data_IF_306097020613
#
_entry.id   IF_306097020613
#
_cell.length_a   1.000
_cell.length_b   1.000
_cell.length_c   1.000
_cell.angle_alpha   90.00
_cell.angle_beta   90.00
_cell.angle_gamma   90.00
#
_symmetry.space_group_name_H-M   'P 1'
#
loop_
_entity.id
_entity.type
_entity.pdbx_description
1 polymer ?
#
# COMPACT_ATOMS: atom_id res chain seq x y z
N UNK A 1 1.50 14.45 19.11
CA UNK A 1 1.89 13.78 18.15
C UNK A 1 1.41 12.29 18.85
N UNK A 2 0.20 12.02 18.33
CA UNK A 2 -0.73 10.41 19.12
C UNK A 2 -0.33 9.20 19.38
N UNK A 3 -0.37 8.92 20.40
CA UNK A 3 0.53 7.73 21.23
C UNK A 3 -0.40 6.58 19.97
N UNK A 4 -1.43 6.42 19.26
CA UNK A 4 -1.89 5.41 18.65
C UNK A 4 -1.39 5.62 17.51
N UNK A 5 -0.71 6.89 17.07
CA UNK A 5 0.10 6.22 16.02
C UNK A 5 1.01 5.65 16.07
N UNK A 6 1.94 5.49 17.32
CA UNK A 6 3.22 4.72 17.50
C UNK A 6 2.96 3.33 17.78
N UNK A 7 1.93 2.34 17.59
CA UNK A 7 1.54 1.51 17.17
C UNK A 7 1.24 0.88 16.26
N UNK A 8 0.93 1.57 15.16
CA UNK A 8 0.44 1.18 14.39
C UNK A 8 2.12 1.03 13.21
N UNK A 9 2.63 1.60 13.78
CA UNK A 9 4.07 1.57 12.71
C UNK A 9 4.09 0.61 12.43
N UNK A 10 5.13 0.05 11.32
CA UNK A 10 5.71 -1.48 10.74
C UNK A 10 7.59 -1.15 11.74
N UNK A 11 7.48 -2.34 12.31
CA UNK A 11 9.29 -1.92 13.16
C UNK A 11 9.89 -2.36 11.69
N UNK A 12 11.11 -1.35 11.86
CA UNK A 12 12.16 -0.98 10.90
C UNK A 12 12.43 -2.65 10.43
N UNK A 13 12.56 -2.32 9.20
CA UNK A 13 12.88 -3.81 8.25
C UNK A 13 14.33 -3.10 7.52
N UNK A 14 15.39 -4.12 8.61
CA UNK A 14 16.30 -3.14 8.03
C UNK A 14 17.23 -4.03 7.08
N UNK A 15 17.91 -3.07 6.59
CA UNK A 15 18.27 -3.47 5.00
C UNK A 15 19.34 -4.26 4.57
N UNK A 16 20.18 -4.82 5.68
CA UNK A 16 20.99 -6.07 5.35
C UNK A 16 20.44 -7.25 5.39
N UNK A 17 19.05 -7.78 4.74
CA UNK A 17 18.72 -9.24 4.86
C UNK A 17 17.94 -10.05 4.03
N UNK A 18 18.60 -9.49 2.81
CA UNK A 18 17.92 -10.10 1.59
C UNK A 18 18.14 -11.80 1.44
N UNK A 19 19.13 -11.99 2.83
CA UNK A 19 19.02 -13.73 2.55
C UNK A 19 18.44 -14.28 4.04
N UNK A 20 17.92 -13.46 4.65
CA UNK A 20 17.17 -14.38 5.81
C UNK A 20 15.41 -14.35 5.57
N UNK A 21 15.02 -14.13 4.63
CA UNK A 21 13.44 -13.97 4.36
C UNK A 21 12.65 -15.46 4.48
N UNK A 22 13.92 -16.54 5.19
CA UNK A 22 12.89 -17.66 5.81
C UNK A 22 12.64 -17.96 7.40
N UNK A 23 12.08 -17.21 7.74
CA UNK A 23 11.54 -16.88 9.38
C UNK A 23 10.38 -16.46 9.65
N UNK A 24 9.64 -16.94 10.14
CA UNK A 24 7.85 -17.84 10.45
C UNK A 24 6.66 -16.36 10.54
N UNK A 25 7.68 -15.20 10.43
CA UNK A 25 6.76 -14.04 10.46
C UNK A 25 6.42 -12.70 9.54
N UNK A 26 6.77 -13.64 7.72
CA UNK A 26 6.78 -12.51 7.27
C UNK A 26 5.41 -11.82 6.61
N UNK A 27 4.98 -10.68 6.33
CA UNK A 27 3.55 -10.31 6.33
C UNK A 27 3.46 -10.95 4.47
N UNK A 28 1.96 -11.98 4.41
CA UNK A 28 1.36 -12.34 3.02
C UNK A 28 1.32 -11.06 1.94
N UNK A 29 1.07 -9.85 2.45
CA UNK A 29 0.99 -8.58 1.79
C UNK A 29 1.53 -7.28 2.18
N UNK A 30 2.80 -6.37 2.04
CA UNK A 30 2.73 -5.08 1.93
C UNK A 30 2.55 -4.56 1.41
N UNK A 31 1.13 -2.99 1.63
CA UNK A 31 0.65 -2.72 0.82
C UNK A 31 1.24 -0.94 1.26
N UNK A 32 1.78 -0.40 -0.09
CA UNK A 32 2.46 1.34 -0.06
C UNK A 32 1.47 2.03 -0.25
N UNK A 33 1.15 3.09 0.92
CA UNK A 33 0.22 4.14 1.13
C UNK A 33 0.61 5.44 1.50
N UNK A 34 -0.05 5.75 1.05
CA UNK A 34 0.08 7.86 1.28
C UNK A 34 -0.31 8.20 3.29
N UNK A 35 0.53 8.29 3.77
CA UNK A 35 0.31 8.81 5.13
C UNK A 35 -0.24 9.83 5.32
N UNK A 36 -0.39 11.14 4.30
CA UNK A 36 -0.79 12.38 4.09
C UNK A 36 -2.16 12.14 3.59
N UNK A 37 -2.60 10.93 3.30
CA UNK A 37 -3.83 11.00 2.71
C UNK A 37 -5.02 10.41 3.79
N UNK A 38 -6.27 11.55 4.53
CA UNK A 38 -6.93 10.82 5.35
C UNK A 38 -7.96 9.20 4.50
N UNK A 39 -7.75 9.45 3.56
CA UNK A 39 -9.27 8.37 2.70
C UNK A 39 -8.15 6.86 2.73
N UNK A 40 -6.93 7.06 2.88
CA UNK A 40 -5.62 6.50 2.75
C UNK A 40 -5.52 5.52 3.82
N UNK A 41 -5.41 6.31 5.10
CA UNK A 41 -5.20 6.06 6.61
C UNK A 41 -6.57 5.40 7.03
N UNK A 42 -7.55 6.12 6.49
CA UNK A 42 -8.81 5.24 7.57
C UNK A 42 -9.04 3.17 6.74
N UNK A 43 -8.03 3.50 5.33
CA UNK A 43 -8.21 2.10 4.62
C UNK A 43 -7.45 0.84 5.46
N UNK A 44 -6.21 2.25 5.90
CA UNK A 44 -5.32 1.01 6.43
C UNK A 44 -5.37 0.49 8.15
N UNK A 45 -6.35 1.74 8.90
CA UNK A 45 -6.89 1.73 9.74
C UNK A 45 -7.85 0.05 9.63
N UNK A 46 -8.93 0.45 9.06
CA UNK A 46 -9.63 -1.14 8.88
C UNK A 46 -8.40 -2.00 8.28
N UNK A 47 -8.36 -1.97 7.27
CA UNK A 47 -7.80 -3.37 7.12
C UNK A 47 -6.50 -3.94 8.48
N UNK A 48 -5.86 -3.15 8.50
CA UNK A 48 -5.11 -3.39 10.32
C UNK A 48 -5.45 -3.61 11.53
N UNK A 49 -7.13 -3.62 11.82
CA UNK A 49 -7.68 -4.10 12.53
C UNK A 49 -8.43 -4.90 12.94
N UNK A 50 -9.02 -5.36 11.09
CA UNK A 50 -9.12 -6.59 10.42
C UNK A 50 -8.55 -7.75 10.88
N UNK A 51 -7.55 -7.51 10.11
CA UNK A 51 -6.33 -8.27 9.88
C UNK A 51 -5.65 -9.01 11.24
N UNK A 52 -5.94 -8.28 12.63
CA UNK A 52 -5.69 -8.31 13.78
C UNK A 52 -6.41 -9.24 14.34
N UNK A 53 -8.11 -9.08 14.08
CA UNK A 53 -8.75 -9.28 14.56
C UNK A 53 -9.10 -11.07 13.92
N UNK A 54 -8.57 -11.25 13.00
CA UNK A 54 -8.59 -12.60 12.17
C UNK A 54 -7.80 -13.15 12.65
N UNK A 55 -5.90 -12.79 12.93
CA UNK A 55 -5.02 -13.18 12.54
C UNK A 55 -4.22 -13.07 14.00
N UNK A 56 -4.85 -12.56 15.00
CA UNK A 56 -3.83 -12.07 16.31
C UNK A 56 -2.90 -11.51 15.97
N UNK A 57 -1.89 -11.83 16.57
CA UNK A 57 -0.49 -11.27 16.54
C UNK A 57 0.59 -11.83 15.27
N UNK A 58 -0.47 -12.88 14.47
CA UNK A 58 0.38 -13.22 12.93
C UNK A 58 0.27 -12.45 11.87
N UNK A 59 0.16 -11.39 11.97
CA UNK A 59 -0.35 -10.32 11.13
C UNK A 59 -0.53 -10.83 9.82
N UNK A 60 -1.15 -10.55 8.96
CA UNK A 60 -0.67 -10.58 7.31
C UNK A 60 -0.63 -10.00 6.27
N UNK A 61 -0.68 -8.60 6.97
CA UNK A 61 -0.66 -7.16 6.43
C UNK A 61 0.38 -6.38 6.78
N UNK A 62 1.54 -5.58 6.17
CA UNK A 62 2.14 -5.09 6.32
C UNK A 62 1.83 -3.24 5.49
N UNK A 63 2.33 -2.27 6.73
CA UNK A 63 1.99 -1.38 5.43
C UNK A 63 3.24 -0.03 5.32
N UNK A 64 3.48 0.65 4.59
CA UNK A 64 4.64 1.31 4.60
C UNK A 64 3.73 2.83 4.05
N UNK A 65 4.17 3.43 4.58
CA UNK A 65 4.03 5.06 4.76
C UNK A 65 5.01 5.84 3.86
N UNK A 66 4.51 5.84 2.42
CA UNK A 66 5.35 6.46 1.13
C UNK A 66 5.77 7.85 1.60
N UNK A 67 5.05 8.76 2.48
CA UNK A 67 5.03 9.83 2.94
C UNK A 67 6.48 10.34 3.85
N UNK A 68 6.71 9.40 4.27
CA UNK A 68 8.22 9.30 4.80
C UNK A 68 9.33 9.93 4.60
N UNK A 69 10.03 10.71 4.97
CA UNK A 69 11.25 10.99 4.69
C UNK A 69 12.41 9.68 4.42
N UNK A 70 11.76 8.22 4.69
CA UNK A 70 12.60 7.22 5.00
C UNK A 70 12.29 6.75 3.48
N UNK A 71 11.22 6.79 2.94
CA UNK A 71 11.01 5.83 1.96
C UNK A 71 12.03 5.72 1.11
N UNK A 72 12.47 4.79 0.58
CA UNK A 72 13.57 4.47 -0.44
C UNK A 72 12.77 3.44 -1.27
N UNK A 73 12.56 3.32 -2.39
CA UNK A 73 11.90 2.51 -3.81
C UNK A 73 12.62 1.50 -3.91
N UNK A 74 14.09 1.14 -3.46
CA UNK A 74 15.08 -0.06 -3.50
C UNK A 74 14.53 -1.00 -2.59
N UNK A 75 13.98 -0.82 -1.27
CA UNK A 75 13.51 -1.19 -0.31
C UNK A 75 11.75 -2.11 -0.84
N UNK A 76 11.39 -1.40 -1.75
CA UNK A 76 10.14 -1.84 -2.28
C UNK A 76 9.81 -2.12 -3.59
N UNK A 77 10.82 -3.24 -4.35
CA UNK A 77 10.67 -3.84 -5.60
C UNK A 77 10.93 -2.52 -6.82
N UNK A 78 11.54 -1.55 -6.18
CA UNK A 78 12.22 -0.44 -7.06
C UNK A 78 10.63 0.91 -7.35
N UNK A 79 9.70 0.39 -6.58
CA UNK A 79 8.57 1.29 -6.65
C UNK A 79 8.98 2.61 -6.66
N UNK A 80 9.08 3.86 -7.55
CA UNK A 80 9.34 5.00 -7.24
C UNK A 80 8.19 5.74 -6.67
N UNK A 81 8.41 6.91 -5.59
CA UNK A 81 7.58 7.36 -5.01
C UNK A 81 6.26 8.46 -5.89
N UNK A 82 6.76 8.36 -7.34
CA UNK A 82 5.70 9.02 -8.33
C UNK A 82 4.65 8.18 -8.13
N UNK A 83 5.53 6.53 -8.72
CA UNK A 83 4.26 5.28 -9.30
C UNK A 83 3.35 5.08 -7.84
N UNK A 84 4.19 4.82 -6.49
CA UNK A 84 3.16 4.88 -5.27
C UNK A 84 2.44 5.59 -5.10
N UNK A 85 2.67 7.07 -4.99
CA UNK A 85 1.81 8.34 -5.12
C UNK A 85 0.22 8.57 -5.59
N UNK A 86 0.76 7.79 -7.10
CA UNK A 86 -0.50 8.11 -8.04
C UNK A 86 -1.10 6.91 -8.00
N UNK A 87 -0.92 6.09 -7.77
CA UNK A 87 -1.96 5.03 -7.67
C UNK A 87 -1.27 3.31 -6.58
N UNK A 88 -2.32 2.63 -5.63
CA UNK A 88 -1.99 1.70 -4.64
C UNK A 88 -1.00 0.81 -5.18
N UNK A 89 -0.40 0.65 -4.61
CA UNK A 89 0.97 -0.56 -4.91
C UNK A 89 1.38 -1.38 -3.70
N UNK A 90 1.24 -2.96 -4.02
CA UNK A 90 1.72 -3.75 -2.61
C UNK A 90 2.35 -4.75 -3.15
N UNK A 91 3.11 -5.19 -2.19
CA UNK A 91 4.55 -6.39 -2.83
C UNK A 91 4.12 -7.80 -1.86
N UNK A 92 3.83 -8.83 -2.60
CA UNK A 92 3.32 -9.90 -2.02
C UNK A 92 5.11 -10.88 -1.60
N UNK A 93 4.50 -11.76 -0.68
CA UNK A 93 5.74 -12.52 -0.06
C UNK A 93 6.52 -13.24 -0.85
N UNK A 94 5.55 -13.50 -2.36
CA UNK A 94 6.96 -13.79 -3.37
C UNK A 94 8.29 -12.57 -3.85
N UNK A 95 7.30 -11.43 -3.70
CA UNK A 95 8.14 -9.91 -4.22
C UNK A 95 7.38 -9.90 -5.37
N UNK A 96 5.81 -10.22 -5.27
CA UNK A 96 5.35 -9.96 -6.73
C UNK A 96 4.67 -8.49 -6.52
N UNK A 97 4.77 -7.45 -7.91
CA UNK A 97 3.87 -6.06 -7.38
C UNK A 97 2.43 -6.70 -7.59
N UNK A 98 1.76 -5.98 -6.84
CA UNK A 98 0.35 -5.63 -7.34
C UNK A 98 0.05 -4.63 -7.42
N UNK A 99 -0.99 -3.70 -8.44
CA UNK A 99 -1.40 -2.08 -8.17
C UNK A 99 -3.21 -2.27 -8.85
N UNK A 100 -3.65 -1.27 -8.09
CA UNK A 100 -4.82 -0.99 -8.17
C UNK A 100 -5.69 -1.77 -7.69
N UNK A 101 -7.08 -2.37 -8.18
CA UNK A 101 -8.47 -3.15 -8.04
C UNK A 101 -7.34 -4.19 -7.16
N UNK A 102 -6.53 -4.95 -7.60
CA UNK A 102 -5.96 -6.00 -7.33
C UNK A 102 -4.93 -6.42 -6.07
N UNK A 103 -4.76 -4.90 -6.01
CA UNK A 103 -4.33 -4.76 -4.02
C UNK A 103 -5.20 -5.06 -2.93
N UNK A 104 -6.53 -4.09 -3.14
CA UNK A 104 -7.53 -4.24 -2.55
C UNK A 104 -8.05 -5.87 -2.57
N UNK A 105 -8.34 -6.07 -3.64
CA UNK A 105 -8.55 -8.12 -3.75
C UNK A 105 -8.05 -8.68 -2.93
N UNK A 106 -6.62 -8.50 -2.73
CA UNK A 106 -5.62 -9.44 -2.13
C UNK A 106 -6.02 -9.02 -0.93
N UNK A 107 -5.77 -7.74 -0.33
CA UNK A 107 -5.60 -7.23 1.21
C UNK A 107 -6.96 -7.87 1.94
N UNK A 108 -8.49 -7.54 0.87
CA UNK A 108 -9.22 -8.12 1.75
C UNK A 108 -9.65 -9.18 1.50
N UNK A 109 -9.18 -10.51 0.87
CA UNK A 109 -8.76 -11.78 0.76
C UNK A 109 -8.24 -12.08 1.65
N UNK A 110 -6.99 -11.66 2.40
CA UNK A 110 -6.48 -12.35 3.70
C UNK A 110 -7.13 -11.69 4.75
N UNK A 111 -8.02 -10.83 4.90
CA UNK A 111 -8.64 -10.30 6.09
C UNK A 111 -10.42 -10.83 6.06
N UNK A 112 -10.46 -11.83 5.01
CA UNK A 112 -11.71 -12.58 4.86
C UNK A 112 -13.08 -11.63 4.23
N UNK A 113 -12.95 -10.88 3.86
CA UNK A 113 -13.95 -10.10 3.82
C UNK A 113 -13.74 -10.12 1.37
N UNK A 114 -13.32 -10.86 0.88
CA UNK A 114 -12.72 -11.17 -0.27
C UNK A 114 -14.49 -10.98 -0.95
N UNK A 115 -15.07 -11.28 -0.71
CA UNK A 115 -16.65 -11.70 -1.77
C UNK A 115 -16.96 -9.90 -1.93
N UNK A 116 -16.52 -8.98 -1.16
CA UNK A 116 -16.68 -7.66 -1.57
C UNK A 116 -16.03 -7.53 -2.61
N UNK A 117 -15.02 -7.83 -3.50
CA UNK A 117 -14.37 -7.39 -4.84
C UNK A 117 -14.09 -8.42 -5.31
N UNK A 118 -15.13 -9.69 -4.98
CA UNK A 118 -15.39 -11.19 -6.37
C UNK A 118 -16.28 -10.70 -8.06
N UNK A 119 -17.32 -9.53 -7.70
CA UNK A 119 -17.78 -9.65 -8.95
C UNK A 119 -16.46 -8.67 -10.12
N UNK A 120 -15.51 -8.18 -9.32
CA UNK A 120 -14.31 -7.57 -9.95
C UNK A 120 -13.91 -8.41 -10.73
N UNK A 121 -13.92 -9.29 -10.37
CA UNK A 121 -12.60 -10.93 -10.96
C UNK A 121 -13.73 -11.13 -12.38
N UNK A 122 -14.53 -10.76 -12.57
CA UNK A 122 -15.48 -11.04 -14.01
C UNK A 122 -14.99 -10.29 -14.94
N UNK A 123 -14.54 -11.30 -16.22
CA UNK A 123 -13.77 -10.27 -17.46
C UNK A 123 -14.43 -9.28 -17.76
N UNK A 124 -15.64 -9.23 -18.03
CA UNK A 124 -16.35 -7.82 -18.39
C UNK A 124 -16.26 -6.78 -16.97
N UNK A 125 -16.31 -6.95 -15.99
CA UNK A 125 -16.22 -5.97 -14.83
C UNK A 125 -14.88 -5.39 -14.46
N UNK A 126 -13.80 -6.32 -14.88
CA UNK A 126 -12.83 -5.92 -14.31
C UNK A 126 -12.08 -5.12 -14.93
N UNK A 127 -12.12 -4.74 -16.61
CA UNK A 127 -11.56 -3.56 -17.19
C UNK A 127 -12.38 -1.83 -16.64
N UNK A 128 -13.79 -2.38 -16.18
CA UNK A 128 -14.34 -1.55 -15.86
C UNK A 128 -14.53 -0.55 -14.51
N UNK A 129 -13.68 -1.59 -13.57
CA UNK A 129 -13.48 -1.58 -12.30
C UNK A 129 -12.27 -0.81 -12.23
N UNK A 130 -11.03 -1.32 -13.28
CA UNK A 130 -10.02 -0.91 -12.73
C UNK A 130 -9.78 0.90 -13.29
N UNK A 131 -10.86 1.34 -14.53
CA UNK A 131 -11.03 2.17 -15.29
C UNK A 131 -11.64 3.47 -14.22
N UNK A 132 -12.91 3.28 -13.29
CA UNK A 132 -13.09 3.41 -12.38
C UNK A 132 -12.22 4.30 -11.10
N UNK A 133 -11.26 2.85 -10.64
CA UNK A 133 -10.01 3.11 -9.71
C UNK A 133 -9.33 3.91 -10.08
N UNK A 134 -9.06 3.86 -11.61
CA UNK A 134 -8.14 4.71 -12.42
C UNK A 134 -8.47 6.60 -11.86
N UNK A 135 -9.70 6.92 -12.52
CA UNK A 135 -10.80 8.07 -12.34
C UNK A 135 -10.45 8.88 -10.75
N UNK A 136 -10.66 7.46 -9.68
CA UNK A 136 -10.97 7.45 -8.71
C UNK A 136 -9.73 7.95 -7.74
N UNK A 137 -8.39 7.67 -8.10
CA UNK A 137 -6.82 7.35 -7.66
C UNK A 137 -6.69 9.02 -8.44
N UNK A 138 -6.87 9.48 -9.13
CA UNK A 138 -6.28 10.91 -10.01
C UNK A 138 -7.00 11.54 -9.20
N UNK A 139 -8.27 11.78 -9.14
CA UNK A 139 -9.42 12.64 -7.80
C UNK A 139 -8.65 12.62 -6.77
N UNK A 140 -7.95 11.80 -6.51
CA UNK A 140 -8.19 11.41 -4.57
C UNK A 140 -7.49 12.68 -4.01
N UNK A 141 -6.06 12.50 -4.86
CA UNK A 141 -4.76 13.94 -4.74
C UNK A 141 -5.87 15.28 -4.54
N UNK A 142 -7.08 15.52 -5.27
CA UNK A 142 -7.34 16.77 -5.50
C UNK A 142 -8.81 17.06 -4.40
N UNK A 143 -9.55 15.48 -3.81
CA UNK A 143 -10.29 15.78 -2.93
C UNK A 143 -10.26 15.76 -1.79
N UNK A 144 -8.88 14.95 -1.10
CA UNK A 144 -7.91 15.00 -0.26
C UNK A 144 -6.99 16.58 0.24
N UNK A 145 -7.03 17.39 -0.82
CA UNK A 145 -6.20 18.28 -0.51
C UNK A 145 -4.52 18.25 -0.70
N UNK A 146 -4.30 17.00 -1.40
CA UNK A 146 -3.23 17.32 -1.96
C UNK A 146 -2.54 17.92 -2.50
N UNK A 147 -1.30 18.18 -2.51
CA UNK A 147 -0.87 19.09 -3.89
C UNK A 147 -0.50 17.99 -5.09
N UNK A 148 -0.46 18.68 -6.26
CA UNK A 148 -0.33 18.08 -7.67
C UNK A 148 1.02 16.79 -7.24
N UNK A 149 0.58 15.73 -7.78
CA UNK A 149 2.10 14.97 -8.45
C UNK A 149 3.20 15.37 -8.49
N UNK A 150 3.47 16.59 -9.64
CA UNK A 150 4.63 17.32 -10.12
C UNK A 150 5.39 17.94 -8.30
N UNK A 151 4.24 18.42 -8.13
CA UNK A 151 4.37 19.59 -6.75
C UNK A 151 5.11 18.43 -5.71
N UNK A 152 4.85 17.05 -5.37
CA UNK A 152 5.12 16.63 -4.87
C UNK A 152 6.20 15.92 -4.79
N UNK A 153 6.44 15.58 -5.94
CA UNK A 153 7.96 15.20 -6.92
C UNK A 153 8.77 16.09 -6.46
N UNK A 154 8.99 17.85 -6.79
CA UNK A 154 9.66 18.87 -6.54
C UNK A 154 10.85 18.48 -5.50
N UNK A 155 10.25 18.09 -3.98
CA UNK A 155 11.03 17.45 -2.82
C UNK A 155 11.36 16.60 -2.76
N UNK A 156 11.20 15.40 -3.70
CA UNK A 156 11.61 14.13 -4.03
C UNK A 156 12.53 13.60 -5.13
N UNK A 157 13.25 14.41 -5.77
CA UNK A 157 13.80 14.00 -7.26
C UNK A 157 14.54 13.01 -7.41
N UNK A 158 15.41 12.57 -6.34
CA UNK A 158 16.17 11.38 -6.04
C UNK A 158 15.35 10.26 -5.91
N UNK A 159 14.49 9.78 -5.78
CA UNK A 159 12.99 8.94 -5.74
C UNK A 159 11.97 8.60 -6.02
N UNK A 160 11.50 10.15 -7.26
CA UNK A 160 10.45 9.87 -7.66
C UNK A 160 10.52 10.07 -9.08
N UNK A 161 11.83 9.89 -9.90
CA UNK A 161 11.87 9.17 -10.74
C UNK A 161 13.11 8.49 -10.91
N UNK A 162 12.89 6.87 -11.37
CA UNK A 162 13.92 5.88 -11.64
C UNK A 162 13.71 5.66 -13.33
N UNK A 163 14.70 6.04 -13.97
CA UNK A 163 15.04 5.54 -15.29
C UNK A 163 15.21 4.24 -15.06
#
# INVERSE_FOLDING_TARGET
MDERRRKLLPQKVNSSSHKLFKAANCPALTLLYDGGCPLCLREVELLGRKDRQRHGEQLKLAFVDIDQPEYNPDSYAGISYREAMGRIHAIDASGAVLRDVEVFRRAYDLIGLGWLYAPTQWPLLRPLANLAYGIWADMRLRITGRRSLDSLCQGRKDICHRD
#
